data_IF_973413382697
#
_entry.id   IF_973413382697
#
_cell.length_a   1.000
_cell.length_b   1.000
_cell.length_c   1.000
_cell.angle_alpha   90.00
_cell.angle_beta   90.00
_cell.angle_gamma   90.00
#
_symmetry.space_group_name_H-M   'P 1'
#
loop_
_entity.id
_entity.type
_entity.pdbx_description
1 polymer ?
#
# COMPACT_ATOMS: atom_id res chain seq x y z
N UNK A 1 6.73 75.74 -6.52
CA UNK A 1 5.82 75.71 -7.62
C UNK A 1 5.99 74.25 -8.21
N UNK A 2 4.88 73.69 -8.83
CA UNK A 2 4.08 72.58 -9.24
C UNK A 2 4.99 70.88 -8.57
N UNK A 3 3.79 70.75 -8.06
CA UNK A 3 2.57 69.76 -8.58
C UNK A 3 3.48 68.39 -8.81
N UNK A 4 3.35 67.15 -7.91
CA UNK A 4 2.81 66.19 -8.60
C UNK A 4 1.89 64.73 -7.90
N UNK A 5 0.50 64.70 -8.26
CA UNK A 5 -0.63 64.43 -7.76
C UNK A 5 -0.22 62.95 -6.91
N UNK A 6 -0.81 62.75 -5.68
CA UNK A 6 -0.92 61.54 -5.42
C UNK A 6 -2.36 60.86 -5.64
N UNK A 7 -2.62 60.20 -6.71
CA UNK A 7 -4.53 59.98 -6.71
C UNK A 7 -4.51 58.67 -6.33
N UNK A 8 -5.26 58.36 -5.24
CA UNK A 8 -6.03 57.13 -4.64
C UNK A 8 -6.93 56.30 -6.02
N UNK A 9 -6.57 55.32 -6.50
CA UNK A 9 -7.46 54.93 -7.27
C UNK A 9 -7.47 53.06 -7.03
N UNK A 10 -8.64 53.12 -5.98
CA UNK A 10 -9.38 51.49 -5.73
C UNK A 10 -9.43 50.82 -7.07
N UNK A 11 -8.78 49.86 -6.94
CA UNK A 11 -9.16 48.67 -7.58
C UNK A 11 -10.01 47.40 -6.41
N UNK A 12 -11.09 47.02 -6.62
CA UNK A 12 -11.88 46.15 -6.55
C UNK A 12 -11.27 44.77 -7.11
N UNK A 13 -10.73 44.29 -7.08
CA UNK A 13 -10.06 42.87 -7.13
C UNK A 13 -11.93 41.96 -6.73
N UNK A 14 -12.46 42.04 -7.94
CA UNK A 14 -13.53 41.00 -8.07
C UNK A 14 -12.68 39.84 -8.20
N UNK A 15 -12.89 38.28 -7.25
CA UNK A 15 -12.63 37.39 -7.48
C UNK A 15 -13.43 36.66 -7.98
N UNK A 16 -14.25 36.01 -9.10
CA UNK A 16 -14.80 35.48 -9.84
C UNK A 16 -14.58 33.78 -8.92
N UNK A 17 -15.38 33.59 -8.23
CA UNK A 17 -15.83 31.82 -7.67
C UNK A 17 -15.69 31.23 -8.79
N UNK A 18 -14.81 30.45 -9.54
CA UNK A 18 -14.61 29.50 -10.48
C UNK A 18 -15.11 28.20 -9.71
N UNK A 19 -15.79 27.20 -10.25
CA UNK A 19 -15.80 26.01 -9.99
C UNK A 19 -14.83 25.22 -9.52
N UNK A 20 -14.84 24.68 -8.64
CA UNK A 20 -13.56 23.28 -7.93
C UNK A 20 -13.88 22.48 -9.24
N UNK A 21 -14.20 22.41 -10.74
CA UNK A 21 -13.79 20.90 -11.00
C UNK A 21 -12.95 21.29 -12.52
N UNK A 22 -11.86 22.00 -12.24
CA UNK A 22 -10.70 21.42 -12.97
C UNK A 22 -9.38 20.44 -12.28
N UNK A 23 -9.90 19.33 -12.32
CA UNK A 23 -8.87 18.67 -12.07
C UNK A 23 -7.93 18.18 -13.08
N UNK A 24 -6.59 17.95 -13.40
CA UNK A 24 -5.84 18.21 -14.27
C UNK A 24 -6.11 16.75 -15.35
N UNK A 25 -6.47 17.13 -16.37
CA UNK A 25 -6.86 16.01 -17.65
C UNK A 25 -5.81 15.52 -17.90
N UNK A 26 -4.47 14.86 -17.30
CA UNK A 26 -3.72 13.75 -17.50
C UNK A 26 -4.05 13.20 -18.40
N UNK A 27 -3.21 13.52 -19.51
CA UNK A 27 -3.45 12.35 -20.80
C UNK A 27 -3.08 10.82 -20.76
N UNK A 28 -4.33 9.90 -20.73
CA UNK A 28 -4.33 8.63 -20.32
C UNK A 28 -2.72 7.49 -21.07
N UNK A 29 -2.00 8.43 -21.75
CA UNK A 29 -0.77 8.26 -22.12
C UNK A 29 0.49 8.82 -21.09
N UNK A 30 -0.12 10.00 -20.30
CA UNK A 30 1.21 10.34 -19.54
C UNK A 30 0.90 9.29 -18.52
N UNK A 31 -0.41 9.11 -17.65
CA UNK A 31 -0.41 8.30 -16.85
C UNK A 31 0.10 6.83 -16.89
N UNK A 32 0.13 6.08 -18.75
CA UNK A 32 0.42 4.84 -18.88
C UNK A 32 2.09 4.54 -18.47
N UNK A 33 2.65 6.21 -19.20
CA UNK A 33 4.31 6.21 -18.88
C UNK A 33 4.67 6.34 -17.24
N UNK A 34 3.82 6.82 -16.74
CA UNK A 34 3.93 6.67 -14.83
C UNK A 34 3.86 5.21 -14.56
N UNK A 35 2.82 4.56 -14.72
CA UNK A 35 2.69 3.17 -14.36
C UNK A 35 3.73 2.53 -15.19
N UNK A 36 4.37 2.26 -16.19
CA UNK A 36 5.75 1.51 -16.61
C UNK A 36 6.60 1.84 -15.86
N UNK A 37 7.01 3.32 -15.65
CA UNK A 37 8.04 3.43 -14.46
C UNK A 37 7.74 3.18 -13.24
N UNK A 38 6.80 3.12 -12.32
CA UNK A 38 6.54 2.43 -10.87
C UNK A 38 6.73 1.50 -11.36
N UNK A 39 6.21 0.37 -12.45
CA UNK A 39 6.20 -1.26 -12.42
C UNK A 39 7.93 -1.42 -12.26
N UNK A 40 8.37 -0.64 -13.44
CA UNK A 40 10.07 -0.57 -13.45
C UNK A 40 10.35 -0.75 -12.36
N UNK A 41 10.31 0.45 -11.75
CA UNK A 41 11.01 0.35 -10.27
C UNK A 41 10.67 -0.68 -9.58
N UNK A 42 9.19 -0.77 -9.19
CA UNK A 42 8.91 -2.27 -8.40
C UNK A 42 9.42 -3.50 -9.06
N UNK A 43 9.91 -3.79 -10.30
CA UNK A 43 10.52 -5.21 -10.74
C UNK A 43 12.07 -4.94 -10.59
N UNK A 44 12.23 -3.82 -10.35
CA UNK A 44 14.28 -3.31 -9.81
C UNK A 44 14.19 -3.77 -8.42
N UNK A 45 13.67 -3.80 -7.73
CA UNK A 45 13.39 -4.35 -6.25
C UNK A 45 13.52 -5.50 -5.85
N UNK A 46 13.16 -5.73 -7.00
CA UNK A 46 13.39 -7.91 -6.45
C UNK A 46 13.92 -8.37 -7.89
N UNK A 47 15.18 -8.44 -7.73
CA UNK A 47 16.26 -9.02 -9.25
C UNK A 47 16.06 -10.06 -8.95
N UNK A 48 15.56 -11.16 -10.31
CA UNK A 48 15.73 -12.67 -9.91
C UNK A 48 16.74 -12.82 -11.12
N UNK A 49 18.07 -13.27 -10.79
CA UNK A 49 18.71 -14.07 -11.87
C UNK A 49 17.93 -15.18 -12.53
N UNK A 50 19.11 -15.22 -13.84
CA UNK A 50 18.25 -16.19 -14.79
C UNK A 50 18.85 -17.17 -14.22
N UNK A 51 18.07 -18.64 -14.81
CA UNK A 51 17.96 -19.67 -14.39
C UNK A 51 19.58 -20.37 -15.06
N UNK A 52 20.06 -21.04 -14.61
CA UNK A 52 21.16 -21.78 -15.05
C UNK A 52 20.74 -22.94 -16.30
N UNK A 53 21.02 -23.68 -17.19
CA UNK A 53 21.04 -24.73 -17.74
C UNK A 53 20.41 -26.22 -17.30
N UNK A 54 21.23 -26.31 -15.54
CA UNK A 54 21.08 -27.27 -14.84
C UNK A 54 19.01 -26.87 -14.24
N UNK A 55 18.93 -25.63 -13.85
CA UNK A 55 17.34 -25.27 -12.94
C UNK A 55 16.24 -25.39 -14.72
N UNK A 56 17.13 -25.21 -15.63
CA UNK A 56 15.93 -24.84 -16.78
C UNK A 56 15.75 -26.38 -17.48
N UNK A 57 16.56 -27.07 -16.97
CA UNK A 57 16.67 -28.45 -17.33
C UNK A 57 15.14 -29.10 -15.72
N UNK A 58 15.30 -28.65 -14.79
CA UNK A 58 14.21 -28.96 -13.79
C UNK A 58 12.87 -28.69 -13.97
N UNK A 59 12.67 -27.41 -14.87
CA UNK A 59 11.71 -26.68 -14.73
C UNK A 59 10.47 -27.43 -15.05
N UNK A 60 10.25 -28.42 -15.91
CA UNK A 60 8.73 -28.91 -15.89
C UNK A 60 8.48 -29.83 -14.79
N UNK A 61 9.44 -30.27 -14.07
CA UNK A 61 9.54 -31.26 -12.95
C UNK A 61 8.94 -30.36 -11.74
N UNK A 62 9.59 -28.92 -11.49
CA UNK A 62 9.10 -28.25 -10.69
C UNK A 62 7.49 -27.35 -11.13
N UNK A 63 7.16 -27.80 -12.44
CA UNK A 63 5.72 -27.15 -12.44
C UNK A 63 4.67 -28.32 -12.36
N UNK A 64 5.34 -29.49 -11.83
CA UNK A 64 4.46 -30.67 -11.95
C UNK A 64 3.87 -30.72 -10.43
N UNK A 65 5.02 -30.36 -9.71
CA UNK A 65 5.27 -30.44 -8.39
C UNK A 65 4.33 -29.28 -7.73
N UNK A 66 4.59 -28.15 -8.29
CA UNK A 66 3.46 -26.87 -7.71
C UNK A 66 2.52 -26.99 -8.34
N UNK A 67 1.78 -27.82 -9.59
CA UNK A 67 0.41 -28.48 -9.90
C UNK A 67 -0.07 -29.06 -8.96
N UNK A 68 0.12 -29.60 -8.08
CA UNK A 68 -0.35 -29.82 -6.63
C UNK A 68 -0.32 -29.35 -5.71
N UNK A 69 0.87 -28.53 -5.29
CA UNK A 69 0.41 -27.85 -4.18
C UNK A 69 0.07 -26.27 -4.53
N UNK A 70 -0.14 -26.02 -5.66
CA UNK A 70 -1.03 -24.58 -5.95
C UNK A 70 -1.79 -25.42 -7.62
N UNK A 71 -2.91 -25.89 -7.35
CA UNK A 71 -3.79 -25.91 -8.30
C UNK A 71 -4.51 -24.73 -9.07
N UNK A 72 -5.11 -25.26 -10.23
CA UNK A 72 -5.89 -23.87 -10.44
C UNK A 72 -6.86 -23.48 -9.68
N UNK A 73 -6.61 -22.28 -9.44
CA UNK A 73 -8.21 -21.54 -8.81
C UNK A 73 -7.59 -21.70 -7.50
N UNK A 74 -6.53 -22.01 -6.93
CA UNK A 74 -6.07 -21.81 -5.46
C UNK A 74 -6.33 -20.63 -5.40
N UNK A 75 -5.86 -19.67 -5.77
CA UNK A 75 -5.36 -17.91 -5.92
C UNK A 75 -6.87 -17.39 -5.23
N UNK A 76 -7.92 -17.93 -6.37
CA UNK A 76 -9.49 -17.32 -6.09
C UNK A 76 -9.59 -17.65 -4.89
N UNK A 77 -9.71 -19.22 -4.48
CA UNK A 77 -9.82 -19.85 -3.02
C UNK A 77 -9.53 -18.75 -2.20
N UNK A 78 -7.53 -18.94 -2.00
CA UNK A 78 -7.04 -18.34 -0.69
C UNK A 78 -7.53 -16.67 -0.58
N UNK A 79 -8.08 -16.04 -1.81
CA UNK A 79 -8.34 -14.87 -2.03
C UNK A 79 -10.17 -15.16 -1.39
N UNK A 80 -10.51 -15.70 -1.76
CA UNK A 80 -12.12 -15.54 -1.25
C UNK A 80 -12.30 -15.88 0.55
N UNK A 81 -11.45 -16.92 1.15
CA UNK A 81 -11.44 -17.85 2.48
C UNK A 81 -10.93 -16.22 3.29
N UNK A 82 -9.96 -15.50 2.65
CA UNK A 82 -9.38 -14.44 3.80
C UNK A 82 -9.84 -13.23 3.16
N UNK A 83 -10.77 -12.47 2.08
CA UNK A 83 -11.35 -11.80 1.72
C UNK A 83 -12.84 -11.40 2.26
N UNK A 84 -13.34 -12.36 2.57
CA UNK A 84 -14.26 -12.45 2.98
C UNK A 84 -14.84 -12.54 4.55
N UNK A 85 -13.87 -12.41 5.32
CA UNK A 85 -13.69 -12.04 6.81
C UNK A 85 -13.55 -10.66 6.79
N UNK A 86 -12.97 -10.41 5.98
CA UNK A 86 -12.07 -8.86 5.63
C UNK A 86 -13.07 -8.01 5.08
N UNK A 87 -14.20 -8.52 3.95
CA UNK A 87 -15.08 -7.64 3.31
C UNK A 87 -16.36 -7.54 4.94
N UNK A 88 -16.74 -8.29 5.32
CA UNK A 88 -17.38 -8.64 6.63
C UNK A 88 -16.70 -7.31 7.66
N UNK A 89 -15.85 -7.21 7.75
CA UNK A 89 -15.37 -6.03 8.77
C UNK A 89 -15.05 -4.74 8.47
N UNK A 90 -14.98 -4.53 7.08
CA UNK A 90 -15.13 -3.17 6.58
C UNK A 90 -16.62 -2.90 6.60
N UNK A 91 -17.53 -3.81 5.81
CA UNK A 91 -18.59 -3.64 5.60
C UNK A 91 -19.27 -3.22 7.10
N UNK A 92 -18.86 -3.98 8.49
CA UNK A 92 -19.07 -3.26 9.88
C UNK A 92 -18.54 -2.17 10.00
N UNK A 93 -17.56 -1.80 9.31
CA UNK A 93 -17.30 -0.32 9.74
C UNK A 93 -17.50 0.91 9.11
N UNK A 94 -18.19 0.08 7.87
CA UNK A 94 -18.70 1.29 6.97
C UNK A 94 -19.88 1.96 7.45
N UNK A 95 -20.91 1.43 8.21
CA UNK A 95 -21.70 1.74 9.42
C UNK A 95 -21.36 3.06 10.12
N UNK A 96 -20.02 2.92 10.33
CA UNK A 96 -19.53 3.88 10.82
C UNK A 96 -19.02 5.18 10.42
N UNK A 97 -18.89 5.14 9.61
CA UNK A 97 -18.93 5.98 8.41
C UNK A 97 -20.11 7.45 8.30
N UNK A 98 -21.09 6.82 8.01
CA UNK A 98 -22.51 7.93 8.46
C UNK A 98 -22.18 8.36 9.53
N UNK A 99 -22.10 7.64 10.64
CA UNK A 99 -22.13 8.35 11.91
C UNK A 99 -20.95 9.52 12.18
N UNK A 100 -19.84 9.75 11.15
CA UNK A 100 -18.75 10.57 11.44
C UNK A 100 -19.50 12.11 10.11
N UNK A 101 -19.99 11.45 9.64
CA UNK A 101 -20.51 12.42 8.68
C UNK A 101 -21.81 12.78 9.49
N UNK A 102 -22.38 12.51 9.96
CA UNK A 102 -23.63 12.90 10.42
C UNK A 102 -22.96 14.12 11.96
N UNK A 103 -21.46 13.56 12.20
CA UNK A 103 -21.28 14.31 13.55
C UNK A 103 -20.88 15.51 12.81
N UNK A 104 -20.29 15.81 11.66
CA UNK A 104 -19.82 16.94 10.74
C UNK A 104 -20.70 17.94 9.96
N UNK A 105 -22.24 17.26 9.70
CA UNK A 105 -23.23 18.07 9.62
C UNK A 105 -24.10 18.50 10.55
N UNK A 106 -24.34 17.61 11.60
CA UNK A 106 -25.44 17.77 12.60
C UNK A 106 -24.40 18.41 13.90
N UNK A 107 -23.52 18.58 14.08
CA UNK A 107 -22.52 18.88 15.23
C UNK A 107 -23.06 18.48 16.84
N UNK A 108 -23.27 16.80 16.25
CA UNK A 108 -23.23 16.09 17.71
C UNK A 108 -22.07 15.62 18.04
N UNK A 109 -22.11 15.25 19.03
CA UNK A 109 -21.20 14.04 19.70
C UNK A 109 -20.94 13.16 19.66
N UNK A 110 -19.97 12.08 19.53
CA UNK A 110 -20.06 10.40 19.55
C UNK A 110 -20.81 10.15 20.26
N UNK A 111 -21.22 10.18 21.84
CA UNK A 111 -22.46 9.81 22.63
C UNK A 111 -23.54 10.06 22.10
N UNK A 112 -23.69 11.21 22.00
CA UNK A 112 -25.08 11.12 21.17
C UNK A 112 -25.69 10.42 20.18
N UNK A 113 -24.72 10.27 19.03
CA UNK A 113 -25.25 9.39 18.47
C UNK A 113 -25.79 7.85 18.53
N UNK A 114 -24.32 7.30 19.46
CA UNK A 114 -24.31 6.17 19.88
C UNK A 114 -25.52 5.87 20.65
N UNK A 115 -26.09 6.88 21.31
CA UNK A 115 -27.99 6.45 21.86
C UNK A 115 -28.79 6.44 21.02
N UNK A 116 -28.65 7.42 19.57
CA UNK A 116 -29.84 7.17 18.76
C UNK A 116 -30.58 6.16 18.35
N UNK A 117 -29.95 5.11 18.48
CA UNK A 117 -30.30 3.71 18.02
C UNK A 117 -30.52 3.96 16.52
N UNK A 118 -29.77 2.38 16.07
CA UNK A 118 -29.67 1.67 14.43
C UNK A 118 -30.52 2.14 13.70
N UNK A 119 -31.86 1.96 14.07
CA UNK A 119 -33.11 2.08 13.05
C UNK A 119 -33.34 4.23 12.83
N UNK A 120 -33.26 4.90 14.04
CA UNK A 120 -32.85 5.94 13.55
C UNK A 120 -31.80 6.78 13.12
N UNK A 121 -30.63 6.21 13.00
CA UNK A 121 -29.56 6.22 12.27
C UNK A 121 -29.62 5.64 10.90
N UNK A 122 -30.85 4.37 10.66
CA UNK A 122 -31.27 4.05 9.08
C UNK A 122 -32.05 5.22 8.86
N UNK A 123 -32.56 5.64 9.06
CA UNK A 123 -34.33 6.68 8.80
C UNK A 123 -33.15 7.63 7.91
N UNK A 124 -32.24 8.12 8.56
CA UNK A 124 -31.10 9.24 8.64
C UNK A 124 -30.12 9.08 6.69
N UNK A 125 -30.13 7.89 6.98
CA UNK A 125 -28.87 7.40 6.05
C UNK A 125 -29.87 7.01 4.70
N UNK A 126 -31.42 6.73 4.45
CA UNK A 126 -32.18 6.80 3.49
C UNK A 126 -32.64 8.09 3.11
N UNK A 127 -32.26 9.09 4.26
CA UNK A 127 -33.22 10.61 4.18
C UNK A 127 -31.76 10.95 2.57
N UNK A 128 -30.61 10.66 3.36
CA UNK A 128 -29.31 11.02 2.32
C UNK A 128 -29.28 10.68 0.90
N UNK A 129 -29.18 9.36 0.91
CA UNK A 129 -28.90 8.52 0.10
C UNK A 129 -30.34 7.31 0.18
N UNK A 130 -31.43 7.27 -0.40
CA UNK A 130 -32.67 6.43 -0.59
C UNK A 130 -32.11 5.40 -1.27
N UNK A 131 -31.27 4.89 -2.02
CA UNK A 131 -30.60 4.03 -2.86
C UNK A 131 -29.06 3.60 -2.37
N UNK A 132 -29.23 3.59 -1.04
CA UNK A 132 -27.68 3.48 -0.18
C UNK A 132 -27.66 1.93 -0.14
N UNK A 133 -28.60 1.16 0.01
CA UNK A 133 -28.47 -0.41 0.14
C UNK A 133 -28.05 -0.87 -1.10
N UNK A 134 -29.21 -0.16 -2.41
CA UNK A 134 -28.87 -0.81 -3.57
C UNK A 134 -27.63 -0.41 -4.34
N UNK A 135 -27.03 0.66 -4.24
CA UNK A 135 -25.75 1.56 -4.31
C UNK A 135 -24.57 0.83 -3.42
N UNK A 136 -24.61 0.14 -2.55
CA UNK A 136 -23.96 -0.46 -1.35
C UNK A 136 -23.55 -2.10 -1.98
N UNK A 137 -24.66 -2.45 -2.54
CA UNK A 137 -24.30 -3.96 -3.02
C UNK A 137 -23.87 -4.07 -4.21
N UNK A 138 -24.39 -3.00 -5.18
CA UNK A 138 -23.68 -2.71 -6.51
C UNK A 138 -21.59 -2.36 -6.38
N UNK A 139 -21.23 -1.33 -5.42
CA UNK A 139 -20.23 -1.38 -5.32
C UNK A 139 -19.36 -2.83 -4.44
N UNK A 140 -19.82 -3.44 -3.66
CA UNK A 140 -19.56 -4.69 -3.20
C UNK A 140 -19.57 -5.75 -4.30
N UNK A 141 -20.40 -5.86 -5.36
CA UNK A 141 -20.32 -6.33 -6.42
C UNK A 141 -19.30 -6.42 -7.05
N UNK A 142 -19.35 -4.83 -8.12
CA UNK A 142 -18.05 -4.54 -8.76
C UNK A 142 -16.59 -4.68 -8.02
N UNK A 143 -16.11 -4.71 -6.94
CA UNK A 143 -15.23 -4.93 -5.94
C UNK A 143 -15.10 -6.69 -6.33
N UNK A 144 -15.63 -7.64 -5.97
CA UNK A 144 -15.54 -8.69 -5.95
C UNK A 144 -15.35 -9.55 -6.88
N UNK A 145 -15.74 -8.81 -8.15
CA UNK A 145 -15.51 -9.54 -9.70
C UNK A 145 -14.32 -8.28 -10.26
N UNK A 146 -14.02 -7.36 -9.94
CA UNK A 146 -12.42 -6.74 -10.20
C UNK A 146 -11.29 -7.56 -9.28
N UNK A 147 -11.62 -7.83 -8.12
CA UNK A 147 -10.69 -8.80 -7.21
C UNK A 147 -10.81 -9.99 -8.11
N UNK A 148 -11.70 -10.71 -8.20
CA UNK A 148 -11.70 -12.12 -9.32
C UNK A 148 -10.94 -12.44 -10.03
N UNK A 149 -11.41 -11.09 -11.31
CA UNK A 149 -10.58 -10.88 -12.59
C UNK A 149 -8.75 -10.33 -12.51
N UNK A 150 -9.05 -9.75 -11.29
CA UNK A 150 -7.60 -9.47 -11.37
C UNK A 150 -6.37 -11.14 -10.66
N UNK A 151 -7.46 -11.51 -9.56
CA UNK A 151 -6.79 -12.83 -9.51
C UNK A 151 -6.51 -14.39 -10.31
N UNK A 152 -7.35 -14.49 -11.09
CA UNK A 152 -7.38 -14.90 -12.54
C UNK A 152 -6.14 -14.76 -13.44
N UNK A 153 -6.16 -13.42 -13.76
CA UNK A 153 -5.16 -12.86 -14.40
C UNK A 153 -3.58 -12.87 -14.09
N UNK A 154 -3.77 -13.19 -12.39
CA UNK A 154 -1.80 -12.89 -11.60
C UNK A 154 -1.73 -14.34 -11.34
N UNK A 155 -2.67 -15.42 -11.74
CA UNK A 155 -1.98 -16.73 -10.97
C UNK A 155 -1.91 -17.58 -11.93
N UNK A 156 -1.44 -17.39 -13.33
CA UNK A 156 -0.86 -18.03 -13.94
C UNK A 156 0.82 -18.05 -13.57
N UNK A 157 1.04 -16.42 -13.79
CA UNK A 157 2.47 -15.71 -13.32
C UNK A 157 3.04 -16.18 -11.94
N UNK A 158 1.91 -16.11 -10.99
CA UNK A 158 2.43 -16.53 -9.96
C UNK A 158 2.90 -17.67 -9.34
N UNK A 159 2.03 -19.09 -10.44
CA UNK A 159 2.58 -20.24 -10.30
C UNK A 159 4.44 -20.57 -11.19
N UNK A 160 3.80 -19.96 -12.34
CA UNK A 160 5.23 -20.15 -12.54
C UNK A 160 6.27 -19.65 -12.22
N UNK A 161 6.56 -18.28 -11.30
CA UNK A 161 7.46 -17.63 -10.33
C UNK A 161 8.07 -19.03 -8.95
N UNK A 162 6.93 -19.44 -9.38
CA UNK A 162 6.72 -20.65 -7.95
C UNK A 162 7.75 -21.92 -8.56
N UNK A 163 7.00 -21.86 -9.62
CA UNK A 163 7.70 -23.28 -10.44
C UNK A 163 9.50 -22.91 -10.67
N UNK A 164 9.82 -21.72 -10.80
CA UNK A 164 11.21 -20.95 -11.01
C UNK A 164 11.61 -21.60 -9.52
N UNK A 165 10.96 -20.95 -8.60
CA UNK A 165 11.81 -20.97 -7.35
C UNK A 165 12.00 -22.31 -6.72
N UNK A 166 11.51 -23.80 -7.51
CA UNK A 166 11.68 -24.95 -6.76
C UNK A 166 12.51 -25.39 -7.94
N UNK A 167 12.62 -25.01 -9.01
CA UNK A 167 13.84 -25.60 -10.11
C UNK A 167 15.09 -25.26 -9.24
N UNK A 168 15.15 -23.64 -8.72
CA UNK A 168 16.44 -23.66 -8.01
C UNK A 168 16.80 -23.99 -6.83
N UNK A 169 15.57 -24.25 -6.21
CA UNK A 169 15.83 -24.65 -4.99
C UNK A 169 16.09 -26.39 -4.40
N UNK A 170 15.15 -27.07 -5.14
CA UNK A 170 15.35 -28.60 -5.40
C UNK A 170 15.88 -29.25 -6.47
N UNK A 171 16.14 -30.34 -6.07
CA UNK A 171 17.35 -31.44 -7.32
C UNK A 171 16.07 -32.29 -7.97
N UNK A 172 16.44 -32.61 -8.82
CA UNK A 172 15.65 -33.67 -10.02
C UNK A 172 15.36 -34.55 -9.31
N UNK A 173 15.91 -35.10 -8.48
CA UNK A 173 15.69 -36.31 -7.12
C UNK A 173 14.46 -35.98 -6.54
N UNK A 174 14.65 -34.73 -5.59
CA UNK A 174 13.71 -34.22 -4.73
C UNK A 174 12.70 -33.68 -5.06
N UNK A 175 12.65 -33.18 -6.10
CA UNK A 175 11.47 -33.12 -7.19
C UNK A 175 10.22 -34.16 -7.39
N UNK A 176 11.16 -35.36 -7.84
CA UNK A 176 11.01 -36.66 -7.91
C UNK A 176 10.15 -37.35 -6.61
N UNK A 177 10.42 -37.18 -5.79
CA UNK A 177 10.11 -37.55 -4.47
C UNK A 177 9.27 -37.01 -3.84
N UNK A 178 8.84 -35.23 -3.87
CA UNK A 178 7.70 -34.48 -3.46
C UNK A 178 6.69 -35.12 -4.60
N UNK A 179 6.76 -35.18 -5.74
CA UNK A 179 5.49 -35.63 -7.08
C UNK A 179 4.97 -36.35 -6.50
N UNK A 180 5.63 -37.99 -6.30
CA UNK A 180 5.16 -39.14 -5.28
C UNK A 180 4.86 -38.67 -4.52
N UNK A 181 5.10 -37.91 -3.18
CA UNK A 181 4.61 -38.01 -1.96
C UNK A 181 3.17 -36.92 -2.28
N UNK A 182 3.06 -36.00 -2.97
CA UNK A 182 1.91 -35.17 -3.28
C UNK A 182 0.87 -35.87 -4.17
N UNK A 183 1.68 -36.73 -4.67
CA UNK A 183 0.28 -38.28 -5.42
C UNK A 183 -0.39 -38.61 -4.04
N UNK A 184 0.21 -38.90 -2.71
CA UNK A 184 -0.74 -40.00 -1.67
C UNK A 184 -1.63 -39.03 -1.54
N UNK A 185 -2.72 -39.98 -0.56
CA UNK A 185 -4.01 -39.43 -0.33
C UNK A 185 -3.73 -38.03 0.29
N UNK A 186 -2.82 -38.33 1.73
CA UNK A 186 -2.33 -37.42 2.78
C UNK A 186 -1.35 -35.96 2.24
N UNK A 187 -0.34 -36.70 1.31
CA UNK A 187 0.47 -35.63 0.54
C UNK A 187 -0.30 -34.68 -0.15
N UNK A 188 -1.35 -35.12 -1.27
CA UNK A 188 -2.07 -34.28 -1.54
C UNK A 188 -2.87 -33.08 -1.29
N UNK A 189 -3.62 -33.33 -0.28
CA UNK A 189 -4.42 -32.70 1.15
C UNK A 189 -3.30 -31.74 1.32
N UNK A 190 -2.24 -31.83 1.98
CA UNK A 190 -1.22 -31.12 2.80
C UNK A 190 -1.49 -30.37 1.77
N UNK A 191 -0.54 -30.41 0.20
CA UNK A 191 0.06 -29.82 -0.62
C UNK A 191 -1.32 -28.44 -0.53
N UNK A 192 -2.52 -29.00 -1.17
CA UNK A 192 -3.44 -28.28 -0.83
C UNK A 192 -4.04 -27.16 -0.27
N UNK A 193 -3.75 -27.63 1.29
CA UNK A 193 -4.52 -27.20 2.24
C UNK A 193 -3.25 -25.97 2.84
N UNK A 194 -1.96 -26.36 2.89
CA UNK A 194 -0.62 -25.86 3.48
C UNK A 194 -0.63 -24.67 3.29
N UNK A 195 -1.11 -23.66 2.09
CA UNK A 195 -0.97 -22.39 2.06
C UNK A 195 -2.19 -21.82 2.27
N UNK A 196 -3.35 -22.18 2.38
CA UNK A 196 -4.52 -21.63 3.05
C UNK A 196 -4.75 -21.93 4.96
N UNK A 197 -3.60 -22.86 5.39
CA UNK A 197 -3.23 -22.97 6.56
C UNK A 197 -2.81 -21.23 7.09
N UNK A 198 -1.98 -20.96 6.05
CA UNK A 198 -1.33 -19.66 6.80
C UNK A 198 -2.13 -18.58 6.85
N UNK A 199 -3.41 -18.31 5.99
CA UNK A 199 -4.84 -17.53 6.29
C UNK A 199 -5.56 -18.19 7.29
N UNK A 200 -6.07 -19.19 7.97
CA UNK A 200 -6.53 -19.73 8.83
C UNK A 200 -6.81 -18.72 9.94
N UNK A 201 -7.93 -18.40 10.07
CA UNK A 201 -8.35 -17.16 11.27
C UNK A 201 -7.38 -17.59 12.54
N UNK A 202 -6.91 -18.78 12.82
CA UNK A 202 -6.31 -19.07 13.91
C UNK A 202 -4.83 -18.53 14.33
N UNK A 203 -4.72 -18.77 13.13
CA UNK A 203 -3.01 -18.12 12.57
C UNK A 203 -2.96 -16.72 12.70
N UNK A 204 -4.41 -16.43 12.10
CA UNK A 204 -4.14 -14.94 11.91
C UNK A 204 -4.58 -13.98 13.43
N UNK A 205 -5.35 -14.90 14.35
CA UNK A 205 -5.74 -14.40 15.65
C UNK A 205 -4.24 -14.40 16.60
N UNK A 206 -3.43 -15.37 16.24
CA UNK A 206 -2.07 -15.42 17.05
C UNK A 206 -1.75 -14.19 16.50
N UNK A 207 -1.33 -14.15 15.10
CA UNK A 207 -0.14 -12.81 14.91
C UNK A 207 -1.20 -11.82 15.61
N UNK A 208 -2.27 -11.25 15.67
CA UNK A 208 -3.09 -9.73 16.15
C UNK A 208 -2.50 -9.56 17.78
N UNK A 209 -2.03 -11.10 18.39
CA UNK A 209 -1.72 -10.85 19.60
C UNK A 209 -0.35 -10.57 20.01
N UNK A 210 0.35 -10.53 18.57
CA UNK A 210 1.70 -10.08 18.56
C UNK A 210 2.19 -8.58 18.61
N UNK A 211 0.32 -7.59 17.85
CA UNK A 211 0.81 -6.22 18.33
C UNK A 211 0.61 -5.57 19.45
N UNK A 212 0.27 -5.68 20.71
CA UNK A 212 0.40 -5.54 21.83
C UNK A 212 2.11 -5.30 22.04
N UNK A 213 2.47 -6.32 21.68
CA UNK A 213 3.94 -7.06 22.65
C UNK A 213 4.95 -5.82 21.83
N UNK A 214 4.46 -5.66 20.21
CA UNK A 214 5.60 -4.50 19.37
C UNK A 214 4.98 -3.15 20.44
N UNK A 215 4.25 -3.02 20.68
CA UNK A 215 3.62 -1.26 21.25
C UNK A 215 4.16 -1.32 22.57
N UNK A 216 4.45 -2.62 23.83
CA UNK A 216 5.08 -2.73 24.60
C UNK A 216 6.23 -2.20 24.51
N UNK A 217 6.62 -2.70 23.72
CA UNK A 217 8.33 -2.61 23.50
C UNK A 217 9.14 -1.44 22.79
N UNK A 218 8.43 -0.63 22.13
CA UNK A 218 8.55 0.65 21.38
C UNK A 218 9.16 1.52 22.31
N UNK A 219 8.90 1.87 23.94
CA UNK A 219 9.80 2.40 24.73
C UNK A 219 11.06 2.49 24.63
N UNK A 220 11.61 0.70 24.79
CA UNK A 220 12.56 0.30 25.09
C UNK A 220 13.62 0.30 23.55
N UNK A 221 12.72 0.37 22.39
CA UNK A 221 13.55 0.83 21.05
C UNK A 221 13.52 2.10 20.95
N UNK A 222 12.83 2.75 21.47
CA UNK A 222 13.42 4.76 21.32
C UNK A 222 14.13 4.71 22.36
N UNK A 223 14.72 4.22 23.23
CA UNK A 223 15.68 4.50 24.36
C UNK A 223 16.77 3.71 23.97
N UNK A 224 16.84 3.06 23.35
CA UNK A 224 18.07 2.39 22.39
C UNK A 224 18.45 2.52 21.59
N UNK A 225 17.45 3.51 21.07
CA UNK A 225 18.10 4.19 19.50
C UNK A 225 18.61 5.44 19.96
N UNK A 226 18.44 6.38 20.69
CA UNK A 226 18.52 7.41 21.81
C UNK A 226 20.23 7.18 22.20
N UNK A 227 20.57 5.82 22.60
CA UNK A 227 21.69 5.58 23.31
C UNK A 227 22.71 5.48 22.21
N UNK A 228 22.74 5.11 21.53
CA UNK A 228 23.04 4.51 20.11
C UNK A 228 23.43 5.76 19.25
N UNK A 229 22.45 6.57 18.87
CA UNK A 229 22.39 7.93 18.63
C UNK A 229 23.47 8.86 18.90
N UNK A 230 23.55 8.77 20.17
CA UNK A 230 24.24 9.40 21.05
C UNK A 230 25.87 9.67 20.60
N UNK A 231 25.99 8.55 20.09
CA UNK A 231 26.95 7.61 19.88
C UNK A 231 27.52 8.41 18.46
N UNK A 232 26.42 8.29 17.31
CA UNK A 232 26.92 8.92 16.41
C UNK A 232 27.08 10.37 16.79
N UNK A 233 27.90 11.15 15.56
CA UNK A 233 28.25 12.22 15.09
C UNK A 233 27.06 13.41 14.75
N UNK A 234 26.88 13.85 15.37
CA UNK A 234 25.24 14.64 15.35
C UNK A 234 25.61 14.64 13.27
N UNK A 235 24.05 14.78 12.78
CA UNK A 235 23.97 14.92 10.78
C UNK A 235 24.09 16.55 10.97
N UNK A 236 25.35 16.27 9.69
CA UNK A 236 25.68 17.47 9.55
C UNK A 236 25.15 18.63 8.65
N UNK A 237 24.62 19.39 8.90
CA UNK A 237 23.91 20.98 8.78
C UNK A 237 24.44 21.29 7.56
N UNK A 238 23.94 21.71 6.16
CA UNK A 238 24.11 22.39 4.79
C UNK A 238 25.57 23.41 5.22
N UNK A 239 25.35 24.30 6.54
CA UNK A 239 26.66 24.99 7.21
C UNK A 239 27.34 24.20 7.21
N UNK A 240 27.72 23.16 7.38
CA UNK A 240 28.99 22.03 8.05
C UNK A 240 29.40 21.78 6.59
N UNK A 241 28.98 22.02 5.45
CA UNK A 241 29.79 21.27 4.27
C UNK A 241 30.42 22.31 3.00
N UNK A 242 31.51 21.86 2.87
CA UNK A 242 32.44 22.94 1.87
C UNK A 242 31.54 22.71 0.89
N UNK A 243 32.34 23.63 -0.56
CA UNK A 243 31.69 24.46 -1.25
C UNK A 243 31.97 22.99 -2.52
N UNK A 244 32.76 21.98 -2.21
CA UNK A 244 32.95 20.95 -3.08
C UNK A 244 32.03 19.82 -2.67
N UNK A 245 31.41 19.78 -1.28
CA UNK A 245 30.23 18.78 -1.08
C UNK A 245 28.90 19.55 -1.48
N UNK A 246 29.01 20.76 -1.35
CA UNK A 246 27.78 21.54 -1.70
C UNK A 246 27.22 21.48 -3.43
N UNK A 247 28.52 21.75 -4.44
CA UNK A 247 28.06 21.28 -5.33
C UNK A 247 27.87 19.92 -5.87
N UNK A 248 28.68 19.12 -5.31
CA UNK A 248 28.26 17.56 -5.40
C UNK A 248 27.02 17.63 -5.06
N UNK A 249 26.28 17.62 -3.67
CA UNK A 249 24.82 17.64 -3.45
C UNK A 249 23.79 18.34 -4.46
N UNK A 250 24.37 19.63 -4.93
CA UNK A 250 23.35 20.23 -5.68
C UNK A 250 23.71 19.21 -6.93
N UNK A 251 24.84 19.30 -7.55
CA UNK A 251 24.93 17.98 -8.89
C UNK A 251 23.86 16.61 -8.82
N UNK A 252 23.82 16.36 -7.52
CA UNK A 252 23.00 14.65 -7.22
C UNK A 252 21.31 15.15 -6.75
N UNK A 253 20.99 16.41 -6.49
CA UNK A 253 19.30 16.77 -5.78
C UNK A 253 19.28 17.41 -7.24
N UNK A 254 19.58 17.91 -8.17
CA UNK A 254 19.27 18.58 -9.82
C UNK A 254 19.38 20.47 -9.19
N UNK A 255 19.16 20.74 -7.62
CA UNK A 255 18.99 21.74 -7.38
C UNK A 255 20.72 22.72 -8.12
N UNK A 256 20.42 23.93 -8.07
CA UNK A 256 21.08 25.08 -8.32
C UNK A 256 22.16 24.75 -6.81
N UNK A 257 23.54 25.22 -7.49
CA UNK A 257 24.24 25.44 -6.01
C UNK A 257 24.28 26.74 -5.45
N UNK A 258 23.78 27.69 -5.80
CA UNK A 258 23.49 29.02 -5.42
C UNK A 258 22.64 29.09 -4.12
N UNK A 259 21.30 28.19 -4.82
CA UNK A 259 20.02 28.01 -3.94
C UNK A 259 20.34 27.26 -2.57
N UNK A 260 21.37 25.95 -2.45
CA UNK A 260 21.58 25.53 -1.47
C UNK A 260 23.01 26.16 -1.01
N UNK A 261 23.58 26.88 -1.06
CA UNK A 261 24.31 27.73 -0.76
C UNK A 261 23.58 28.98 0.33
N UNK A 262 22.65 29.41 -0.26
CA UNK A 262 21.46 30.55 0.32
C UNK A 262 20.54 29.97 1.44
N UNK A 263 20.59 28.17 1.52
CA UNK A 263 19.88 27.49 2.47
C UNK A 263 21.32 27.27 3.87
N UNK A 264 22.11 27.63 3.40
CA UNK A 264 23.55 26.85 4.16
C UNK A 264 23.79 28.29 5.18
N UNK A 265 23.75 29.43 4.32
CA UNK A 265 24.12 30.95 4.92
C UNK A 265 22.46 31.11 5.99
N UNK A 266 21.28 30.85 5.41
CA UNK A 266 20.20 31.12 5.92
C UNK A 266 19.83 29.69 7.48
N UNK A 267 20.51 29.07 7.62
CA UNK A 267 20.55 27.96 8.68
C UNK A 267 21.83 28.63 9.76
N UNK A 268 22.80 29.58 9.21
CA UNK A 268 23.73 29.95 10.02
C UNK A 268 23.05 31.12 10.68
N UNK A 269 22.33 32.16 10.11
CA UNK A 269 21.82 33.01 10.48
C UNK A 269 20.27 32.44 11.64
N UNK A 270 19.82 32.15 11.59
CA UNK A 270 18.63 31.49 12.30
C UNK A 270 19.13 31.27 13.87
N UNK A 271 20.65 30.48 14.23
CA UNK A 271 21.44 30.44 15.53
C UNK A 271 22.09 30.94 15.94
N UNK A 272 21.90 32.94 15.53
CA UNK A 272 22.48 33.77 16.25
C UNK A 272 21.06 34.23 17.37
#
# INVERSE_FOLDING_TARGET
MKMKNWCFAAALVSVPLSPLVAQDTQSPAESMEDVEALAGNLADMFPTEALTPAQEARLPQAEAVVARIFPEGTYARLMDETMEPMMNAIMGSMKQVPLAQLRAIGGMDQSDLAEMGDARLGDIIAILDPAYEERSAVFSQIMVEMVGDLVEGIEPSYRAGLARAYAVRFERSDLVELDRFFQTPVGGRYAAESMLIFADPQVMSAMNEVMPAVLEMMPDMMENFQERSEQLPQPRELSDLDDSELDRLSALLGVAPEDLRAAADAENEGHE
#
